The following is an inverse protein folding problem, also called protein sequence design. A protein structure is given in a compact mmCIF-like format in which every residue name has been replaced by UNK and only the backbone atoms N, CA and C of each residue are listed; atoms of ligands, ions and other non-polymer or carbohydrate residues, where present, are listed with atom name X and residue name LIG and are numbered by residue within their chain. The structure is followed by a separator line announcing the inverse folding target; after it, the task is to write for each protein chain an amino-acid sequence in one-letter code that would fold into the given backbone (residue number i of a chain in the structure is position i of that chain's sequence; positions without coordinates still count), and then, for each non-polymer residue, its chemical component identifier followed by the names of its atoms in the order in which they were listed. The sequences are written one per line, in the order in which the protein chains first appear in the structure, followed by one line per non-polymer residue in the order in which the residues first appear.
data_IF_584167752615
#
_entry.id   IF_584167752615
#
_cell.length_a   1.000
_cell.length_b   1.000
_cell.length_c   1.000
_cell.angle_alpha   90.00
_cell.angle_beta   90.00
_cell.angle_gamma   90.00
#
_symmetry.space_group_name_H-M   'P 1'
#
loop_
_entity.id
_entity.type
_entity.pdbx_description
1 polymer ?
#
# COMPACT_ATOMS: atom_id res chain seq x y z
N UNK A 1 -3.52 23.78 2.88
CA UNK A 1 -4.33 22.90 2.78
C UNK A 1 -3.78 21.62 3.34
N UNK A 2 -3.97 21.05 4.80
CA UNK A 2 -3.57 19.60 4.66
C UNK A 2 -4.59 18.88 5.39
N UNK A 3 -5.38 17.69 4.90
CA UNK A 3 -6.29 16.85 5.14
C UNK A 3 -5.55 15.63 5.88
N UNK A 4 -6.05 15.08 6.69
CA UNK A 4 -5.58 13.44 6.85
C UNK A 4 -6.75 13.03 7.48
N UNK A 5 -6.82 11.24 7.00
CA UNK A 5 -7.73 10.62 7.51
C UNK A 5 -8.40 10.39 8.70
N UNK A 6 -6.92 10.66 9.75
CA UNK A 6 -7.53 10.83 11.31
C UNK A 6 -8.00 11.82 11.30
N UNK A 7 -7.85 12.87 11.08
CA UNK A 7 -8.48 14.55 11.38
C UNK A 7 -9.68 14.70 10.92
N UNK A 8 -9.32 14.23 9.84
CA UNK A 8 -10.77 14.77 8.36
C UNK A 8 -11.47 13.65 7.60
N UNK A 9 -11.96 12.84 8.08
CA UNK A 9 -12.55 11.29 7.56
C UNK A 9 -13.71 11.83 6.29
N UNK A 10 -14.26 13.10 6.73
CA UNK A 10 -15.76 13.01 6.41
C UNK A 10 -14.94 14.42 4.93
N UNK A 11 -14.61 14.91 4.91
CA UNK A 11 -13.81 15.88 4.22
C UNK A 11 -12.97 15.12 2.63
N UNK A 12 -12.12 13.91 3.13
CA UNK A 12 -11.47 12.97 2.06
C UNK A 12 -12.37 12.45 1.09
N UNK A 13 -13.53 12.27 1.57
CA UNK A 13 -14.02 11.35 0.81
C UNK A 13 -14.74 11.81 -0.49
N UNK A 14 -14.48 13.22 -0.42
CA UNK A 14 -14.53 14.23 -1.93
C UNK A 14 -13.17 14.03 -2.72
N UNK A 15 -12.48 13.25 -2.23
CA UNK A 15 -11.15 13.34 -3.10
C UNK A 15 -11.37 11.28 -3.74
N UNK A 16 -12.02 10.51 -3.17
CA UNK A 16 -12.42 9.18 -3.24
C UNK A 16 -12.37 9.09 -4.82
N UNK A 17 -13.37 9.76 -5.46
CA UNK A 17 -12.69 9.94 -7.20
C UNK A 17 -11.52 9.50 -7.78
N UNK A 18 -10.18 10.87 -7.18
CA UNK A 18 -9.01 10.33 -7.75
C UNK A 18 -8.22 9.25 -7.67
N UNK A 19 -7.59 9.21 -8.87
CA UNK A 19 -6.89 8.00 -8.81
C UNK A 19 -5.67 7.60 -8.79
N UNK A 20 -5.01 6.91 -7.75
CA UNK A 20 -3.56 6.62 -8.06
C UNK A 20 -2.92 6.47 -9.45
N UNK A 21 -2.04 7.07 -9.75
CA UNK A 21 -0.67 6.90 -10.87
C UNK A 21 -0.69 5.55 -11.64
N UNK A 22 -2.05 5.34 -12.37
CA UNK A 22 -2.30 3.84 -13.14
C UNK A 22 -1.94 3.27 -13.87
N UNK A 23 -0.88 4.34 -14.54
CA UNK A 23 -0.11 3.96 -16.21
C UNK A 23 0.78 3.24 -15.76
N UNK A 24 0.99 1.79 -16.77
CA UNK A 24 2.12 1.33 -16.95
C UNK A 24 3.21 2.41 -17.27
N UNK A 25 4.31 2.07 -16.40
CA UNK A 25 5.69 3.54 -16.86
C UNK A 25 5.20 4.83 -16.23
N UNK A 26 3.89 5.21 -15.59
CA UNK A 26 3.57 6.59 -14.75
C UNK A 26 4.70 6.35 -14.21
N UNK A 27 5.81 7.73 -13.57
CA UNK A 27 6.22 8.02 -12.23
C UNK A 27 5.84 8.86 -10.70
N UNK A 28 5.20 8.25 -9.91
CA UNK A 28 4.42 8.82 -8.82
C UNK A 28 5.49 10.22 -8.64
N UNK A 29 4.85 11.17 -8.21
CA UNK A 29 4.91 12.30 -7.57
C UNK A 29 5.87 12.46 -6.52
N UNK A 30 5.71 11.47 -5.42
CA UNK A 30 6.60 11.54 -4.09
C UNK A 30 6.87 12.29 -3.69
N UNK A 31 6.25 13.32 -3.25
CA UNK A 31 6.32 14.44 -2.61
C UNK A 31 5.80 14.08 -0.81
N UNK A 32 6.32 14.18 0.04
CA UNK A 32 6.27 13.88 1.36
C UNK A 32 4.85 14.92 1.80
N UNK A 33 4.18 14.08 2.43
CA UNK A 33 3.52 14.89 3.10
C UNK A 33 3.82 15.11 4.80
N UNK A 34 4.10 16.63 5.17
CA UNK A 34 4.23 16.96 5.89
C UNK A 34 3.83 16.91 7.02
N UNK A 35 4.89 16.22 8.04
CA UNK A 35 4.38 15.70 9.68
C UNK A 35 4.03 14.05 10.03
N UNK A 36 4.07 13.62 8.42
CA UNK A 36 3.80 12.02 8.09
C UNK A 36 4.48 11.59 7.45
N UNK A 37 4.92 10.16 7.47
CA UNK A 37 5.68 9.34 6.13
C UNK A 37 5.01 9.14 5.06
N UNK A 38 3.62 9.59 5.08
CA UNK A 38 2.74 9.50 3.97
C UNK A 38 3.61 10.37 2.70
N UNK A 39 3.37 9.56 0.97
CA UNK A 39 4.03 10.37 0.00
C UNK A 39 2.94 10.33 -1.38
N UNK A 40 3.13 11.14 -2.01
CA UNK A 40 2.31 11.45 -2.60
C UNK A 40 2.16 10.31 -4.29
N UNK A 41 0.97 9.91 -4.42
CA UNK A 41 0.73 8.66 -5.57
C UNK A 41 0.25 9.36 -6.76
N UNK A 42 0.28 10.36 -6.79
CA UNK A 42 -0.32 10.87 -7.98
C UNK A 42 0.94 10.66 -9.32
N UNK A 43 0.69 11.32 -10.31
CA UNK A 43 1.37 11.29 -11.80
C UNK A 43 2.37 12.23 -11.07
N UNK A 44 3.74 11.98 -12.04
CA UNK A 44 4.75 13.09 -11.57
C UNK A 44 4.15 14.16 -12.95
N UNK A 45 4.20 15.68 -11.98
CA UNK A 45 3.74 16.37 -13.15
C UNK A 45 2.09 16.94 -12.73
N UNK A 46 1.38 16.37 -11.91
CA UNK A 46 -0.26 16.44 -12.08
C UNK A 46 -0.54 17.96 -10.89
N UNK A 47 -1.50 18.63 -12.20
CA UNK A 47 -2.33 20.03 -11.57
C UNK A 47 -3.04 19.41 -10.44
N UNK A 48 -2.53 20.30 -9.41
CA UNK A 48 -3.90 20.29 -7.94
C UNK A 48 -3.21 19.70 -6.72
N UNK A 49 -3.79 19.40 -5.92
CA UNK A 49 -3.42 19.01 -4.83
C UNK A 49 -2.60 17.75 -4.53
N UNK A 50 -1.56 17.42 -3.47
CA UNK A 50 -0.82 16.02 -3.45
C UNK A 50 -1.73 15.36 -2.85
N UNK A 51 -1.90 13.85 -3.47
CA UNK A 51 -2.59 12.99 -2.67
C UNK A 51 -2.18 11.53 -2.60
N UNK A 52 -2.05 10.96 -0.72
CA UNK A 52 -1.65 9.66 -0.62
C UNK A 52 -3.10 8.95 -1.03
N UNK A 53 -2.54 7.62 -1.36
CA UNK A 53 -3.28 6.10 -1.57
C UNK A 53 -2.72 5.57 -0.42
N UNK A 54 -3.51 4.96 0.53
CA UNK A 54 -3.36 3.51 1.15
C UNK A 54 -3.72 2.39 0.75
N UNK A 55 -3.85 1.32 1.31
CA UNK A 55 -4.12 -0.08 0.88
C UNK A 55 -5.66 0.40 0.30
N UNK A 56 -5.67 -0.70 -1.08
CA UNK A 56 -7.02 -0.62 -1.80
C UNK A 56 -7.02 0.33 -2.73
N UNK A 57 -6.38 1.78 -3.02
CA UNK A 57 -6.45 2.93 -3.64
C UNK A 57 -7.02 3.74 -3.01
N UNK A 58 -7.47 3.71 -1.65
CA UNK A 58 -8.31 4.53 -0.71
C UNK A 58 -7.23 5.68 -0.33
N UNK A 59 -7.70 6.91 -0.48
CA UNK A 59 -7.22 8.22 -0.29
C UNK A 59 -6.86 8.51 1.19
N UNK A 60 -5.74 8.86 1.86
CA UNK A 60 -5.56 8.70 3.33
C UNK A 60 -5.07 10.20 3.53
N UNK A 61 -4.33 10.89 2.79
CA UNK A 61 -4.00 12.28 3.01
C UNK A 61 -3.93 13.25 1.59
N UNK A 62 -4.39 14.44 1.93
CA UNK A 62 -4.64 15.44 1.01
C UNK A 62 -3.74 16.48 1.33
N UNK A 63 -3.27 17.36 0.81
CA UNK A 63 -2.37 18.88 0.83
C UNK A 63 -1.71 19.49 -0.14
N UNK A 64 -2.01 20.61 -0.12
CA UNK A 64 -1.09 21.63 -0.94
C UNK A 64 0.62 21.72 -1.10
N UNK A 65 1.06 21.89 -2.34
CA UNK A 65 2.14 22.15 -2.75
C UNK A 65 2.98 23.41 -2.05
N UNK A 66 1.69 24.60 -1.71
CA UNK A 66 2.92 25.49 -0.60
C UNK A 66 2.17 25.20 0.96
N UNK A 67 2.24 24.32 1.37
CA UNK A 67 2.07 23.71 2.76
C UNK A 67 3.27 23.74 3.55
N UNK A 68 3.45 24.82 3.47
CA UNK A 68 4.89 25.05 4.76
C UNK A 68 4.44 24.86 6.38
N UNK A 69 4.48 23.78 6.34
CA UNK A 69 4.58 23.88 8.29
C UNK A 69 4.46 24.68 9.12
N UNK A 70 3.59 25.82 9.46
CA UNK A 70 4.07 27.03 10.08
C UNK A 70 4.54 26.02 11.80
N UNK A 71 5.84 26.63 12.07
CA UNK A 71 6.77 26.17 12.87
C UNK A 71 5.76 26.17 14.11
N UNK A 72 5.04 25.98 14.70
CA UNK A 72 4.34 26.39 16.11
C UNK A 72 4.34 25.01 16.36
N UNK A 73 5.08 24.71 17.37
CA UNK A 73 5.24 23.43 18.16
C UNK A 73 5.64 22.49 17.95
N UNK A 74 6.93 22.11 17.24
CA UNK A 74 7.86 21.54 17.23
C UNK A 74 9.33 21.88 18.60
N UNK A 75 8.83 22.15 19.95
CA UNK A 75 9.38 22.22 20.81
C UNK A 75 9.22 21.50 22.06
N UNK A 76 8.59 20.84 21.94
CA UNK A 76 8.22 19.76 22.87
C UNK A 76 7.53 18.15 22.66
N UNK A 77 8.73 17.52 22.03
CA UNK A 77 8.77 16.07 21.70
C UNK A 77 10.47 15.51 21.53
N UNK A 78 11.36 16.40 22.07
CA UNK A 78 12.87 15.87 22.27
C UNK A 78 13.17 15.24 23.49
N UNK A 79 13.05 14.20 23.84
CA UNK A 79 13.45 13.32 24.53
C UNK A 79 12.36 12.06 25.08
N UNK A 80 13.17 10.99 23.65
CA UNK A 80 12.85 9.82 24.29
C UNK A 80 13.37 8.79 22.83
N UNK A 81 14.74 9.57 22.42
CA UNK A 81 14.73 8.65 21.33
C UNK A 81 16.73 7.87 21.46
N UNK A 82 16.65 6.76 21.94
CA UNK A 82 17.95 6.06 21.98
C UNK A 82 18.87 6.11 21.28
N UNK A 83 20.12 6.80 21.03
CA UNK A 83 20.88 6.52 19.99
C UNK A 83 21.29 5.79 18.82
N UNK A 84 20.94 6.03 17.47
CA UNK A 84 20.76 4.43 16.90
C UNK A 84 22.65 4.43 17.02
N UNK A 85 23.21 2.87 16.45
CA UNK A 85 24.50 2.92 16.71
C UNK A 85 25.23 3.07 15.14
N UNK A 86 26.44 3.85 15.00
CA UNK A 86 27.22 3.86 14.07
C UNK A 86 27.33 2.49 13.25
N UNK A 87 26.42 2.42 12.30
CA UNK A 87 26.66 1.57 10.94
C UNK A 87 28.12 1.75 9.98
N UNK A 88 29.09 1.20 10.52
CA UNK A 88 29.83 0.80 9.86
C UNK A 88 30.07 0.35 8.45
N UNK A 89 30.77 0.99 7.50
CA UNK A 89 30.99 0.24 6.19
C UNK A 89 31.04 -1.27 6.12
N UNK A 90 30.85 -2.13 5.79
CA UNK A 90 31.17 -3.45 5.41
C UNK A 90 29.79 -3.96 4.19
N UNK A 91 30.72 -4.19 2.83
CA UNK A 91 30.63 -4.77 1.75
C UNK A 91 29.61 -5.88 1.68
N UNK A 92 29.39 -5.81 0.15
CA UNK A 92 29.05 -7.25 0.06
C UNK A 92 28.32 -8.57 -0.17
N UNK A 93 26.86 -8.15 0.53
CA UNK A 93 25.55 -8.90 -0.01
C UNK A 93 24.29 -8.14 -0.29
N UNK A 94 24.02 -7.31 -0.56
CA UNK A 94 22.75 -6.46 -0.79
C UNK A 94 22.19 -7.04 -2.22
N UNK A 95 23.75 -6.93 -3.10
CA UNK A 95 23.13 -7.30 -4.20
C UNK A 95 22.30 -8.41 -5.33
N UNK A 96 22.63 -9.71 -4.44
CA UNK A 96 22.26 -10.88 -4.73
C UNK A 96 20.26 -10.83 -4.03
N UNK A 97 19.98 -10.07 -3.37
CA UNK A 97 18.73 -9.89 -2.56
C UNK A 97 17.69 -9.52 -3.67
N UNK A 98 18.16 -8.58 -5.00
CA UNK A 98 17.59 -7.45 -5.45
C UNK A 98 17.40 -8.20 -6.70
N UNK A 99 17.93 -9.35 -7.54
CA UNK A 99 17.31 -10.50 -8.10
C UNK A 99 16.25 -11.42 -7.64
N UNK A 100 15.88 -11.35 -6.33
CA UNK A 100 15.16 -12.81 -5.78
C UNK A 100 13.69 -11.77 -5.63
N UNK A 101 13.99 -11.16 -5.83
CA UNK A 101 12.65 -9.87 -5.47
C UNK A 101 11.41 -9.96 -6.97
N UNK A 102 12.38 -9.87 -8.04
CA UNK A 102 11.74 -10.00 -9.65
C UNK A 102 10.92 -11.41 -10.18
N UNK A 103 11.55 -12.07 -9.33
CA UNK A 103 11.06 -13.73 -9.68
C UNK A 103 9.87 -13.78 -8.69
N UNK A 104 9.61 -13.37 -7.72
CA UNK A 104 8.54 -13.43 -6.99
C UNK A 104 7.04 -12.49 -7.51
N UNK A 105 7.16 -11.61 -8.15
CA UNK A 105 6.17 -10.61 -8.79
C UNK A 105 5.72 -11.27 -9.59
N UNK A 106 5.80 -12.28 -10.81
CA UNK A 106 5.36 -13.26 -10.92
C UNK A 106 4.73 -14.26 -10.79
N UNK A 107 4.30 -14.19 -9.37
CA UNK A 107 3.83 -15.52 -8.24
C UNK A 107 2.47 -15.38 -7.93
N UNK A 108 2.08 -14.25 -8.07
CA UNK A 108 0.54 -13.41 -7.24
C UNK A 108 -0.09 -14.16 -8.24
N UNK A 109 -0.25 -14.14 -9.21
CA UNK A 109 -1.71 -14.68 -10.02
C UNK A 109 -1.81 -16.55 -9.94
N UNK A 110 -0.36 -16.84 -9.72
CA UNK A 110 -0.56 -18.49 -9.74
C UNK A 110 -0.87 -19.10 -8.40
N UNK A 111 -0.77 -18.12 -7.30
CA UNK A 111 -1.31 -18.56 -5.74
C UNK A 111 -3.07 -17.75 -5.62
N UNK A 112 -3.38 -17.23 -6.61
CA UNK A 112 -4.93 -17.27 -6.80
C UNK A 112 -5.44 -18.25 -7.34
N UNK A 113 -4.96 -18.72 -8.37
CA UNK A 113 -5.48 -19.82 -9.76
C UNK A 113 -5.64 -21.30 -8.43
N UNK A 114 -4.26 -21.51 -7.67
CA UNK A 114 -4.04 -22.46 -6.98
C UNK A 114 -4.83 -22.48 -5.81
N UNK A 115 -5.48 -21.41 -5.60
CA UNK A 115 -6.35 -21.07 -4.77
C UNK A 115 -8.46 -21.58 -4.94
N UNK A 116 -7.96 -21.05 -6.44
CA UNK A 116 -9.84 -21.22 -6.67
C UNK A 116 -9.98 -23.11 -7.23
N UNK A 117 -8.49 -23.40 -7.50
CA UNK A 117 -8.53 -25.32 -8.18
C UNK A 117 -8.97 -26.12 -6.63
N UNK A 118 -8.04 -25.61 -5.82
CA UNK A 118 -8.22 -26.19 -4.58
C UNK A 118 -9.85 -26.30 -3.95
N UNK A 119 -10.07 -24.57 -4.27
CA UNK A 119 -11.61 -25.08 -3.66
C UNK A 119 -13.01 -25.65 -4.65
N UNK A 120 -12.07 -25.50 -5.38
CA UNK A 120 -13.30 -26.07 -6.91
C UNK A 120 -13.03 -27.60 -6.47
N UNK A 121 -12.19 -28.43 -6.43
CA UNK A 121 -11.53 -29.85 -6.43
C UNK A 121 -12.62 -29.91 -5.06
N UNK A 122 -12.25 -29.22 -3.94
CA UNK A 122 -13.16 -29.42 -2.80
C UNK A 122 -14.75 -29.46 -2.73
N UNK A 123 -14.93 -28.42 -3.61
CA UNK A 123 -16.75 -28.13 -3.73
C UNK A 123 -17.18 -29.55 -4.89
N UNK A 124 -16.51 -29.84 -5.14
CA UNK A 124 -16.75 -31.19 -6.58
C UNK A 124 -16.69 -32.03 -5.66
N UNK A 125 -15.58 -32.68 -4.90
CA UNK A 125 -15.67 -34.10 -3.72
C UNK A 125 -16.87 -33.55 -3.00
N UNK A 126 -17.04 -32.42 -2.08
CA UNK A 126 -18.03 -32.96 -1.39
C UNK A 126 -19.44 -33.17 -2.02
N UNK A 127 -19.80 -32.55 -3.23
CA UNK A 127 -20.89 -32.52 -3.86
C UNK A 127 -21.01 -34.31 -4.55
N UNK A 128 -19.87 -34.62 -4.73
CA UNK A 128 -19.72 -35.79 -5.04
C UNK A 128 -20.29 -36.87 -3.32
N UNK A 129 -19.46 -37.10 -2.68
CA UNK A 129 -19.78 -37.29 -1.06
C UNK A 129 -21.50 -37.45 -0.41
N UNK A 130 -21.93 -35.89 -1.28
CA UNK A 130 -23.32 -35.77 -0.67
C UNK A 130 -24.16 -36.85 -1.80
N UNK A 131 -23.96 -36.64 -2.93
CA UNK A 131 -24.76 -37.55 -3.79
C UNK A 131 -24.77 -38.82 -3.58
N UNK A 132 -23.76 -39.74 -3.20
CA UNK A 132 -23.64 -40.84 -2.51
C UNK A 132 -24.45 -41.03 -1.61
N UNK A 133 -24.45 -40.56 -0.17
CA UNK A 133 -25.32 -40.70 0.92
C UNK A 133 -26.72 -40.43 0.20
N UNK A 134 -27.13 -39.90 -0.47
CA UNK A 134 -28.35 -39.32 -1.03
C UNK A 134 -28.97 -40.76 -1.97
N UNK A 135 -28.09 -41.43 -2.16
CA UNK A 135 -28.29 -42.61 -3.26
C UNK A 135 -28.13 -43.81 -2.71
N UNK A 136 -27.93 -44.13 -0.92
CA UNK A 136 -27.63 -45.00 -0.13
C UNK A 136 -26.54 -45.87 -0.28
N UNK A 137 -25.74 -45.35 -0.86
CA UNK A 137 -24.13 -45.93 -1.52
C UNK A 137 -22.97 -46.04 -0.51
N UNK A 138 -23.32 -45.03 0.72
CA UNK A 138 -22.20 -44.97 1.76
C UNK A 138 -23.10 -44.50 2.91
#
# INVERSE_FOLDING_TARGET
MKLTIEENRETIKRYRHIKPASHPGSIPCSASCPGTARTCTLSRGHSGPHIAHGMFKRVVAVWDRGYKVAEQNMATVRHLRPDPPLRREGGGFFTTLRNLRKTLALKEHYIEAALFLAFGLAMAGFAIDWALRIMGLK
#
